data_IF_316621730690
#
_entry.id   IF_316621730690
#
_cell.length_a   1.000
_cell.length_b   1.000
_cell.length_c   1.000
_cell.angle_alpha   90.00
_cell.angle_beta   90.00
_cell.angle_gamma   90.00
#
_symmetry.space_group_name_H-M   'P 1'
#
loop_
_entity.id
_entity.type
_entity.pdbx_description
1 polymer ?
#
# COMPACT_ATOMS: atom_id res chain seq x y z
N UNK A 1 7.66 37.50 0.91
CA UNK A 1 6.28 36.97 1.46
C UNK A 1 5.90 35.76 0.43
N UNK A 2 6.06 34.42 0.42
CA UNK A 2 5.56 33.74 -0.28
C UNK A 2 4.09 33.81 -0.58
N UNK A 3 3.78 33.96 -1.40
CA UNK A 3 2.43 34.26 -2.21
C UNK A 3 1.42 32.67 -2.24
N UNK A 4 0.38 32.88 -1.15
CA UNK A 4 0.06 31.39 -1.09
C UNK A 4 -1.39 31.15 -2.19
N UNK A 5 -0.95 32.07 -3.08
CA UNK A 5 -1.78 31.92 -4.43
C UNK A 5 -1.39 31.06 -5.25
N UNK A 6 -2.08 30.29 -5.91
CA UNK A 6 -2.31 29.36 -7.01
C UNK A 6 -1.47 29.70 -8.26
N UNK A 7 -0.23 29.44 -9.05
CA UNK A 7 -0.32 30.43 -9.99
C UNK A 7 -0.55 29.96 -11.03
N UNK A 8 -1.62 28.92 -11.47
CA UNK A 8 -2.56 28.31 -12.46
C UNK A 8 -3.70 29.03 -12.67
N UNK A 9 -4.28 29.19 -11.56
CA UNK A 9 -5.97 30.02 -11.08
C UNK A 9 -6.04 31.14 -10.42
N UNK A 10 -4.86 31.48 -9.57
CA UNK A 10 -4.68 32.52 -8.58
C UNK A 10 -5.74 32.35 -7.62
N UNK A 11 -6.46 31.13 -7.04
CA UNK A 11 -6.83 30.74 -5.75
C UNK A 11 -6.05 30.69 -4.45
N UNK A 12 -6.47 31.31 -3.24
CA UNK A 12 -5.79 31.37 -2.03
C UNK A 12 -5.59 30.30 -1.54
N UNK A 13 -6.47 28.81 -1.97
CA UNK A 13 -6.40 27.78 -1.44
C UNK A 13 -5.63 26.26 -2.04
N UNK A 14 -4.37 26.65 -1.33
CA UNK A 14 -3.48 25.32 -1.43
C UNK A 14 -3.24 24.52 0.11
N UNK A 15 -3.57 23.19 -0.62
CA UNK A 15 -4.11 22.23 0.42
C UNK A 15 -3.23 21.12 0.80
N UNK A 16 -2.35 20.91 1.45
CA UNK A 16 -1.21 19.87 1.75
C UNK A 16 -1.55 18.92 0.87
N UNK A 17 -0.82 17.59 0.49
CA UNK A 17 -0.93 16.68 0.19
C UNK A 17 -0.80 15.55 1.30
N UNK A 18 -1.56 14.62 1.64
CA UNK A 18 -0.91 13.52 2.15
C UNK A 18 -0.12 12.92 2.22
N UNK A 19 1.17 12.75 3.01
CA UNK A 19 2.71 11.82 2.96
C UNK A 19 2.98 13.32 2.76
N UNK A 20 2.77 14.86 2.20
CA UNK A 20 4.18 16.01 2.53
C UNK A 20 4.08 16.33 3.92
N UNK A 21 5.30 15.80 4.73
CA UNK A 21 5.50 16.15 5.83
C UNK A 21 5.34 17.18 6.60
N UNK A 22 4.74 17.22 7.87
CA UNK A 22 4.91 18.09 9.46
C UNK A 22 6.09 19.21 8.94
N UNK A 23 5.75 20.22 7.43
CA UNK A 23 7.26 20.99 7.99
C UNK A 23 6.57 22.13 7.37
N UNK A 24 5.80 22.78 6.96
CA UNK A 24 5.11 24.18 6.82
C UNK A 24 6.47 25.19 6.44
N UNK A 25 7.54 24.81 5.58
CA UNK A 25 8.21 25.61 4.62
C UNK A 25 7.42 25.71 3.29
N UNK A 26 6.86 26.90 2.93
CA UNK A 26 6.68 27.60 1.94
C UNK A 26 6.91 27.37 0.59
N UNK A 27 7.14 25.86 0.30
CA UNK A 27 7.78 24.95 -0.70
C UNK A 27 7.30 23.52 -1.00
N UNK A 28 6.84 23.04 -0.06
CA UNK A 28 6.19 21.59 0.55
C UNK A 28 4.84 21.71 -0.83
N UNK A 29 5.02 20.04 -1.05
CA UNK A 29 4.17 19.76 -2.15
C UNK A 29 2.58 20.09 -1.63
N UNK A 30 1.47 20.36 -2.75
CA UNK A 30 0.09 20.72 -2.45
C UNK A 30 -0.84 20.54 -3.77
N UNK A 31 -1.76 20.62 -3.38
CA UNK A 31 -2.82 20.90 -4.83
C UNK A 31 -3.54 22.09 -4.35
N UNK A 32 -4.04 22.82 -5.25
CA UNK A 32 -4.95 23.69 -5.42
C UNK A 32 -6.37 22.87 -5.06
N UNK A 33 -7.39 23.23 -4.21
CA UNK A 33 -8.95 22.82 -3.95
C UNK A 33 -9.27 23.01 -5.43
N UNK A 34 -9.36 24.31 -6.24
CA UNK A 34 -10.10 24.98 -6.92
C UNK A 34 -9.57 24.60 -8.26
N UNK A 35 -8.58 24.38 -8.96
CA UNK A 35 -7.98 23.96 -10.41
C UNK A 35 -6.87 22.59 -10.49
N UNK A 36 -7.23 22.06 -9.01
CA UNK A 36 -6.11 20.55 -9.04
C UNK A 36 -4.99 20.76 -9.33
N UNK A 37 -4.11 22.43 -9.24
CA UNK A 37 -2.69 22.34 -9.97
C UNK A 37 -1.97 22.19 -8.77
N UNK A 38 -1.12 20.90 -8.99
CA UNK A 38 -0.26 20.38 -8.06
C UNK A 38 1.11 20.71 -8.37
N UNK A 39 1.93 20.95 -7.29
CA UNK A 39 3.00 20.87 -7.21
C UNK A 39 4.20 20.69 -5.84
N UNK A 40 5.36 20.45 -6.05
CA UNK A 40 6.49 19.98 -5.44
C UNK A 40 6.70 18.55 -5.60
N UNK A 41 7.59 18.08 -5.17
CA UNK A 41 8.31 16.82 -6.05
C UNK A 41 7.63 15.51 -5.22
N UNK A 42 7.40 15.55 -4.40
CA UNK A 42 6.23 14.47 -3.60
C UNK A 42 4.81 14.67 -4.36
N UNK A 43 5.22 15.04 -5.79
CA UNK A 43 3.63 15.26 -6.29
C UNK A 43 4.00 14.72 -7.72
N UNK A 44 5.70 14.54 -7.78
CA UNK A 44 5.97 13.80 -9.40
C UNK A 44 5.40 12.37 -9.26
N UNK A 45 4.82 11.78 -10.32
CA UNK A 45 4.63 10.89 -10.68
C UNK A 45 5.61 9.88 -10.91
N UNK A 46 6.28 8.86 -10.43
CA UNK A 46 7.43 7.51 -10.36
C UNK A 46 7.10 6.92 -11.48
N UNK A 47 6.35 6.78 -12.20
CA UNK A 47 5.67 6.49 -13.81
C UNK A 47 5.60 7.04 -14.96
N UNK A 48 5.22 7.97 -15.06
CA UNK A 48 5.04 9.04 -16.04
C UNK A 48 5.90 10.32 -16.13
N UNK A 49 6.63 10.31 -14.81
CA UNK A 49 7.77 11.73 -14.08
C UNK A 49 6.66 13.21 -14.27
N UNK A 50 5.48 13.10 -14.72
CA UNK A 50 4.90 14.08 -14.82
C UNK A 50 4.32 14.96 -13.09
N UNK A 51 4.24 16.14 -13.01
CA UNK A 51 3.54 16.50 -11.52
C UNK A 51 2.08 16.63 -12.22
N UNK A 52 1.61 15.13 -11.07
CA UNK A 52 0.59 14.72 -11.56
C UNK A 52 -0.25 15.03 -10.02
N UNK A 53 -1.36 15.36 -10.29
CA UNK A 53 -2.99 14.86 -9.09
C UNK A 53 -3.17 13.49 -9.00
N UNK A 54 -3.21 13.01 -7.54
CA UNK A 54 -3.87 11.91 -7.14
C UNK A 54 -5.22 12.02 -7.20
N UNK A 55 -5.41 11.26 -7.79
CA UNK A 55 -6.91 10.95 -7.53
C UNK A 55 -7.27 9.24 -7.03
N UNK A 56 -8.35 9.46 -6.25
CA UNK A 56 -8.59 8.28 -5.09
C UNK A 56 -8.01 8.12 -4.01
N UNK A 57 -8.34 7.61 -3.15
CA UNK A 57 -8.11 7.15 -2.01
C UNK A 57 -7.87 6.13 -1.13
N UNK A 58 -6.37 6.41 -0.19
CA UNK A 58 -6.01 5.25 -0.27
C UNK A 58 -5.19 3.98 -0.76
N UNK A 59 -5.52 3.02 -0.91
CA UNK A 59 -5.16 1.79 -1.85
C UNK A 59 -5.51 1.58 -2.96
N UNK A 60 -6.38 2.99 -3.77
CA UNK A 60 -7.04 2.72 -5.09
C UNK A 60 -6.53 4.48 -5.57
N UNK A 61 -5.24 4.93 -4.90
CA UNK A 61 -4.86 6.49 -5.42
C UNK A 61 -3.86 5.97 -6.34
N UNK A 62 -4.25 6.78 -7.73
CA UNK A 62 -3.52 6.82 -8.92
C UNK A 62 -3.29 7.75 -9.49
N UNK A 63 -2.26 7.66 -10.62
CA UNK A 63 -1.76 9.52 -10.84
C UNK A 63 -2.98 9.45 -11.80
N UNK A 64 -3.46 10.87 -12.08
CA UNK A 64 -4.44 11.52 -12.95
C UNK A 64 -4.22 11.43 -14.30
N UNK A 65 -3.07 11.66 -15.08
CA UNK A 65 -1.73 12.04 -16.01
C UNK A 65 -1.96 10.04 -16.70
N UNK A 66 -1.54 9.51 -16.03
CA UNK A 66 -0.52 7.89 -17.01
C UNK A 66 -1.80 6.93 -15.95
N UNK A 67 -2.99 7.05 -15.02
CA UNK A 67 -3.57 6.22 -14.42
C UNK A 67 -3.09 4.85 -13.69
N UNK A 68 -1.40 5.16 -13.57
CA UNK A 68 -0.92 4.14 -12.65
C UNK A 68 -1.19 4.06 -10.90
N UNK A 69 -0.86 3.01 -10.57
CA UNK A 69 -0.77 3.11 -9.12
C UNK A 69 0.22 3.89 -8.59
N UNK A 70 -0.19 4.55 -7.04
CA UNK A 70 0.74 4.96 -6.74
C UNK A 70 0.53 5.27 -5.05
N UNK A 71 1.33 5.72 -4.31
CA UNK A 71 1.57 5.88 -2.44
C UNK A 71 1.32 7.30 -2.15
N UNK A 72 0.06 8.01 -1.63
CA UNK A 72 0.77 9.22 -1.55
C UNK A 72 2.13 9.80 -0.87
N UNK A 73 2.39 10.77 -1.60
CA UNK A 73 4.02 11.57 -0.44
C UNK A 73 5.06 10.61 -1.21
N UNK A 74 5.22 9.52 -1.63
CA UNK A 74 6.17 8.54 -2.74
C UNK A 74 6.64 8.08 -0.89
N UNK A 75 5.92 7.73 -0.27
CA UNK A 75 6.64 7.37 1.20
C UNK A 75 7.51 6.17 1.29
N UNK A 76 7.14 5.34 0.00
CA UNK A 76 7.76 3.83 0.02
C UNK A 76 9.17 3.20 -0.72
N UNK A 77 9.97 4.34 -1.14
CA UNK A 77 11.50 4.62 -1.69
C UNK A 77 11.41 3.50 -2.74
N UNK A 78 12.34 3.01 -3.08
CA UNK A 78 12.99 2.27 -4.16
C UNK A 78 11.78 1.35 -4.62
N UNK A 79 12.17 0.36 -3.08
CA UNK A 79 11.60 -0.80 -3.27
C UNK A 79 10.14 -0.75 -3.69
N UNK A 80 8.92 -0.10 -2.90
CA UNK A 80 7.52 0.35 -3.85
C UNK A 80 7.44 0.61 -4.91
N UNK A 81 8.39 1.53 -5.42
CA UNK A 81 8.19 2.03 -6.88
C UNK A 81 8.59 1.13 -7.67
N UNK A 82 9.66 -0.32 -7.47
CA UNK A 82 9.41 -1.30 -8.06
C UNK A 82 8.40 -1.77 -8.43
N UNK A 83 8.00 -2.12 -7.02
CA UNK A 83 6.54 -2.72 -6.85
C UNK A 83 5.32 -2.57 -7.78
N UNK A 84 5.73 -1.19 -7.38
CA UNK A 84 4.06 -0.14 -8.21
C UNK A 84 4.51 -0.44 -9.70
N UNK A 85 5.59 0.07 -10.16
CA UNK A 85 6.04 -0.47 -11.92
C UNK A 85 5.19 -1.99 -12.29
N UNK A 86 5.84 -2.74 -11.49
CA UNK A 86 5.32 -4.42 -11.94
C UNK A 86 3.83 -4.03 -12.02
N UNK A 87 3.43 -3.77 -10.62
CA UNK A 87 1.91 -3.78 -11.10
C UNK A 87 1.17 -2.99 -12.39
N UNK A 88 1.42 -2.04 -12.65
CA UNK A 88 0.97 -0.94 -13.22
C UNK A 88 1.29 -1.68 -14.60
N UNK A 89 2.52 -2.70 -14.50
CA UNK A 89 2.46 -3.66 -16.15
C UNK A 89 2.10 -4.81 -16.15
N UNK A 90 1.45 -5.31 -14.68
CA UNK A 90 0.45 -6.50 -15.18
C UNK A 90 -0.70 -5.92 -15.25
N UNK A 91 -1.19 -4.91 -14.75
CA UNK A 91 -2.36 -3.65 -15.26
C UNK A 91 -2.66 -3.53 -16.50
N UNK A 92 -1.88 -3.29 -17.24
CA UNK A 92 -1.18 -2.54 -18.81
C UNK A 92 -1.50 -4.15 -19.67
N UNK A 93 -1.23 -5.40 -18.90
CA UNK A 93 -1.51 -6.26 -19.73
C UNK A 93 -2.67 -7.23 -19.90
N UNK A 94 -3.33 -7.23 -18.55
CA UNK A 94 -4.45 -7.08 -18.02
C UNK A 94 -5.62 -6.52 -18.98
N UNK A 95 -5.57 -5.08 -19.07
CA UNK A 95 -5.89 -4.84 -19.92
C UNK A 95 -6.37 -4.73 -21.53
N UNK A 96 -4.96 -4.92 -21.83
CA UNK A 96 -4.10 -5.77 -23.22
C UNK A 96 -4.71 -7.10 -23.53
N UNK A 97 -5.33 -8.12 -22.56
CA UNK A 97 -5.96 -9.44 -22.63
C UNK A 97 -7.24 -8.92 -22.86
N UNK A 98 -7.72 -8.29 -22.28
CA UNK A 98 -9.53 -7.68 -22.47
C UNK A 98 -9.90 -7.25 -23.38
N UNK A 99 -8.82 -6.55 -24.12
CA UNK A 99 -9.08 -6.17 -25.11
C UNK A 99 -9.67 -6.49 -25.91
N UNK A 100 -8.18 -7.58 -26.18
CA UNK A 100 -7.91 -9.14 -27.54
C UNK A 100 -9.58 -9.95 -27.44
N UNK A 101 -9.86 -9.69 -26.09
CA UNK A 101 -11.26 -10.50 -26.17
C UNK A 101 -11.94 -10.32 -26.38
N UNK A 102 -12.41 -9.00 -26.95
CA UNK A 102 -13.52 -8.24 -27.01
C UNK A 102 -13.50 -8.20 -28.71
N UNK A 103 -12.27 -8.19 -29.35
CA UNK A 103 -12.37 -8.17 -30.58
C UNK A 103 -12.32 -9.66 -31.23
N UNK A 104 -11.94 -10.21 -30.63
CA UNK A 104 -11.96 -11.98 -31.22
C UNK A 104 -13.68 -12.15 -30.95
N UNK A 105 -14.81 -11.98 -29.93
CA UNK A 105 -15.90 -12.11 -29.50
C UNK A 105 -16.49 -11.17 -30.74
N UNK A 106 -16.11 -10.27 -30.93
CA UNK A 106 -16.64 -9.35 -32.45
C UNK A 106 -16.50 -10.34 -33.86
N UNK A 107 -15.30 -10.71 -33.87
CA UNK A 107 -14.54 -11.05 -35.22
C UNK A 107 -15.56 -12.45 -35.26
N UNK A 108 -15.27 -13.49 -34.42
CA UNK A 108 -16.57 -14.65 -34.08
C UNK A 108 -17.82 -14.46 -34.54
N UNK A 109 -18.49 -13.45 -34.00
CA UNK A 109 -20.03 -13.23 -34.21
C UNK A 109 -20.44 -12.90 -35.35
N UNK A 110 -19.10 -12.11 -35.84
CA UNK A 110 -19.58 -11.93 -37.50
C UNK A 110 -19.24 -12.56 -37.98
N UNK A 111 -18.12 -13.45 -37.99
CA UNK A 111 -17.68 -15.08 -39.30
C UNK A 111 -19.32 -16.04 -38.67
N UNK A 112 -19.82 -16.17 -37.37
CA UNK A 112 -20.96 -16.99 -37.17
C UNK A 112 -22.10 -16.33 -37.91
N UNK A 113 -22.42 -14.73 -38.18
CA UNK A 113 -23.44 -14.78 -38.95
C UNK A 113 -22.96 -14.58 -40.28
N UNK A 114 -22.24 -14.50 -40.97
CA UNK A 114 -21.66 -14.86 -42.03
C UNK A 114 -21.57 -16.34 -42.60
N UNK A 115 -21.46 -17.20 -41.85
CA UNK A 115 -21.40 -18.40 -41.93
C UNK A 115 -23.31 -18.94 -42.13
N UNK A 116 -24.02 -18.54 -41.07
CA UNK A 116 -25.52 -18.48 -40.90
C UNK A 116 -26.21 -18.45 -41.91
N UNK A 117 -25.72 -17.45 -43.01
CA UNK A 117 -26.11 -16.25 -44.29
C UNK A 117 -26.22 -17.10 -45.30
N UNK A 118 -24.98 -17.57 -45.48
CA UNK A 118 -24.37 -18.20 -46.69
C UNK A 118 -24.61 -19.74 -46.73
N UNK A 119 -24.50 -20.72 -45.31
CA UNK A 119 -25.18 -21.91 -45.61
C UNK A 119 -26.66 -22.99 -44.85
N UNK A 120 -27.71 -22.29 -45.82
CA UNK A 120 -29.15 -22.01 -45.02
C UNK A 120 -29.66 -24.14 -45.08
N UNK A 121 -28.49 -25.08 -45.60
CA UNK A 121 -29.36 -26.16 -46.21
C UNK A 121 -28.61 -27.30 -45.59
N UNK A 122 -26.82 -27.14 -45.54
CA UNK A 122 -26.38 -28.62 -44.95
C UNK A 122 -26.31 -28.82 -43.49
N UNK A 123 -26.52 -29.93 -42.69
CA UNK A 123 -25.50 -30.35 -41.45
C UNK A 123 -24.62 -30.18 -41.60
N UNK A 124 -23.78 -30.90 -42.61
CA UNK A 124 -22.55 -30.50 -42.67
C UNK A 124 -21.90 -29.32 -42.48
N UNK A 125 -22.53 -28.09 -43.11
CA UNK A 125 -21.95 -26.78 -43.05
C UNK A 125 -22.15 -26.14 -41.43
N UNK A 126 -23.37 -26.58 -40.50
CA UNK A 126 -23.93 -26.25 -39.42
C UNK A 126 -22.59 -27.33 -38.44
N UNK A 127 -22.20 -28.32 -38.32
CA UNK A 127 -21.28 -28.67 -38.17
C UNK A 127 -19.65 -27.97 -38.09
N UNK A 128 -19.64 -27.57 -39.14
CA UNK A 128 -18.50 -26.54 -39.51
C UNK A 128 -18.67 -25.63 -38.81
N UNK A 129 -19.30 -24.79 -38.90
CA UNK A 129 -19.74 -23.39 -38.37
C UNK A 129 -19.69 -23.26 -36.82
N UNK A 130 -20.16 -24.77 -36.34
CA UNK A 130 -20.25 -24.85 -34.85
C UNK A 130 -18.34 -25.13 -34.41
N UNK A 131 -18.05 -26.34 -34.93
CA UNK A 131 -16.71 -26.35 -34.89
C UNK A 131 -16.15 -24.96 -34.81
N UNK A 132 -16.14 -24.04 -35.64
CA UNK A 132 -15.31 -22.88 -35.92
C UNK A 132 -15.95 -21.97 -35.04
N UNK A 133 -17.05 -22.22 -34.32
CA UNK A 133 -17.91 -21.12 -33.15
C UNK A 133 -17.23 -21.69 -31.77
N UNK A 134 -16.35 -22.77 -31.88
CA UNK A 134 -15.94 -23.21 -30.12
C UNK A 134 -14.11 -22.78 -29.97
N UNK A 135 -13.95 -22.48 -31.35
CA UNK A 135 -12.39 -21.79 -31.30
C UNK A 135 -12.21 -20.49 -30.72
N UNK A 136 -13.52 -19.37 -30.85
CA UNK A 136 -13.42 -18.21 -29.96
C UNK A 136 -13.86 -18.12 -29.17
N UNK A 137 -14.65 -19.29 -28.36
CA UNK A 137 -15.37 -19.52 -27.33
C UNK A 137 -13.88 -20.19 -26.38
N UNK A 138 -12.77 -21.00 -26.82
CA UNK A 138 -12.05 -21.21 -25.85
C UNK A 138 -10.71 -20.34 -25.69
N UNK A 139 -11.08 -19.37 -27.15
CA UNK A 139 -9.71 -18.53 -27.01
C UNK A 139 -10.48 -17.75 -25.49
N UNK A 140 -12.10 -16.95 -25.79
CA UNK A 140 -12.07 -16.25 -24.74
C UNK A 140 -12.34 -16.31 -23.52
N UNK A 141 -12.41 -18.03 -22.88
CA UNK A 141 -12.12 -18.34 -22.08
C UNK A 141 -10.74 -18.44 -21.42
N UNK A 142 -10.44 -19.00 -22.05
CA UNK A 142 -8.16 -18.51 -21.84
C UNK A 142 -7.75 -17.29 -21.53
N UNK A 143 -8.45 -15.98 -22.40
CA UNK A 143 -7.82 -15.01 -22.49
C UNK A 143 -8.54 -14.45 -21.11
N UNK A 144 -9.65 -14.73 -20.85
CA UNK A 144 -10.38 -14.89 -19.24
C UNK A 144 -9.32 -15.07 -17.82
N UNK A 145 -9.14 -16.22 -18.40
CA UNK A 145 -8.08 -16.75 -16.84
C UNK A 145 -7.18 -16.22 -17.02
N UNK A 146 -6.43 -15.87 -18.53
CA UNK A 146 -5.35 -14.70 -17.96
C UNK A 146 -5.58 -13.69 -17.73
N UNK A 147 -6.35 -12.78 -17.77
CA UNK A 147 -6.86 -11.44 -17.96
C UNK A 147 -6.85 -11.35 -16.00
N UNK A 148 -7.71 -12.58 -15.54
CA UNK A 148 -8.15 -12.96 -13.69
C UNK A 148 -6.10 -12.84 -13.00
N UNK A 149 -5.82 -13.84 -13.63
CA UNK A 149 -4.23 -14.61 -13.45
C UNK A 149 -3.13 -12.94 -13.20
N UNK A 150 -3.62 -11.98 -14.14
CA UNK A 150 -2.64 -10.59 -14.23
C UNK A 150 -2.70 -9.84 -13.65
N UNK A 151 -4.44 -9.82 -12.73
CA UNK A 151 -5.12 -9.03 -12.13
C UNK A 151 -4.52 -9.77 -10.28
N UNK A 152 -5.08 -10.76 -10.52
CA UNK A 152 -4.09 -11.24 -9.21
C UNK A 152 -2.86 -10.63 -9.18
N UNK A 153 -1.79 -11.39 -10.06
CA UNK A 153 -0.28 -10.56 -9.95
C UNK A 153 -0.51 -9.09 -9.59
N UNK A 154 -1.11 -8.76 -10.30
CA UNK A 154 -1.40 -7.38 -9.79
C UNK A 154 -1.39 -6.71 -8.17
N UNK A 155 -2.67 -7.10 -7.96
CA UNK A 155 -3.16 -7.21 -6.66
C UNK A 155 -1.56 -7.60 -5.56
N UNK A 156 -1.19 -8.81 -6.37
CA UNK A 156 0.01 -9.21 -4.83
C UNK A 156 1.04 -8.24 -4.92
N UNK A 157 1.32 -7.52 -6.38
CA UNK A 157 2.59 -6.64 -6.70
C UNK A 157 2.35 -5.44 -5.54
N UNK A 158 0.74 -4.78 -6.30
CA UNK A 158 0.31 -3.86 -5.22
C UNK A 158 0.82 -4.14 -3.77
N UNK A 159 0.02 -5.21 -2.85
CA UNK A 159 0.32 -5.70 -1.67
C UNK A 159 1.65 -5.36 -1.19
N UNK A 160 2.33 -5.66 -1.84
CA UNK A 160 4.22 -5.57 -2.07
C UNK A 160 4.41 -4.42 -2.05
N UNK A 161 3.97 -3.29 -2.68
CA UNK A 161 4.39 -1.93 -2.74
C UNK A 161 3.80 -1.25 -1.41
N UNK A 162 2.86 -1.58 -0.69
CA UNK A 162 2.31 -1.11 0.56
C UNK A 162 3.27 -1.31 1.46
N UNK A 163 3.29 -2.80 2.02
CA UNK A 163 4.27 -3.66 2.56
C UNK A 163 5.55 -2.68 2.97
N UNK A 164 6.25 -2.47 1.37
CA UNK A 164 7.57 -1.77 1.41
C UNK A 164 7.05 -0.55 2.10
N UNK A 165 6.40 0.61 1.58
CA UNK A 165 5.65 1.47 2.17
C UNK A 165 5.70 2.01 3.86
N UNK A 166 5.05 0.99 4.17
CA UNK A 166 4.76 1.21 5.27
C UNK A 166 6.05 0.75 6.32
N UNK A 167 6.91 -0.28 5.94
CA UNK A 167 8.60 -0.08 6.32
C UNK A 167 8.98 0.62 6.04
N UNK A 168 9.04 1.36 5.22
CA UNK A 168 10.05 3.05 5.05
C UNK A 168 9.45 3.47 6.14
N UNK A 169 8.00 3.65 6.40
CA UNK A 169 7.31 5.06 7.42
C UNK A 169 7.94 4.69 8.54
N UNK A 170 7.62 3.53 8.83
CA UNK A 170 8.02 2.42 10.26
C UNK A 170 9.41 2.69 10.46
N UNK A 171 10.45 2.24 9.50
CA UNK A 171 11.16 2.75 10.00
C UNK A 171 11.48 4.15 9.95
N UNK A 172 11.34 5.21 9.80
CA UNK A 172 11.71 6.11 10.09
C UNK A 172 11.23 6.87 11.32
N UNK A 173 10.56 6.26 12.19
CA UNK A 173 9.68 6.59 13.44
C UNK A 173 11.09 6.48 14.56
N UNK A 174 11.43 7.30 15.03
CA UNK A 174 12.75 6.58 16.31
C UNK A 174 11.59 5.94 17.28
N UNK A 175 10.58 6.53 17.68
CA UNK A 175 10.41 5.55 18.88
C UNK A 175 8.64 4.79 18.22
N UNK A 176 9.29 3.83 17.13
CA UNK A 176 8.34 3.43 16.65
C UNK A 176 7.39 3.82 16.34
N UNK A 177 5.94 2.98 15.30
CA UNK A 177 5.03 3.49 14.87
C UNK A 177 3.68 2.63 15.23
N UNK A 178 2.59 3.30 15.52
CA UNK A 178 1.26 3.13 16.29
C UNK A 178 0.31 3.00 14.59
N UNK A 179 -0.56 2.32 14.33
CA UNK A 179 -1.62 1.69 13.40
C UNK A 179 -2.30 3.06 13.34
N UNK A 180 -2.64 4.17 14.41
CA UNK A 180 -3.55 5.59 13.74
C UNK A 180 -2.74 6.54 13.30
N UNK A 181 -1.09 6.05 13.56
CA UNK A 181 -0.12 7.49 13.05
C UNK A 181 0.21 6.59 11.35
N UNK A 182 0.28 5.53 11.45
CA UNK A 182 0.55 4.86 10.09
C UNK A 182 -0.51 5.10 9.26
N UNK A 183 -1.86 4.78 9.68
CA UNK A 183 -2.81 5.57 8.78
C UNK A 183 -2.95 6.95 8.61
N UNK A 184 -2.88 7.62 9.08
CA UNK A 184 -2.61 9.05 8.75
C UNK A 184 -1.95 9.35 8.38
N UNK A 185 -0.04 9.14 7.90
CA UNK A 185 0.58 9.19 7.35
C UNK A 185 0.18 8.46 5.71
N UNK A 186 0.43 7.60 5.91
CA UNK A 186 -0.26 6.57 4.56
C UNK A 186 -1.45 6.87 3.52
N UNK A 187 -2.50 7.66 4.38
CA UNK A 187 -3.80 7.97 3.96
C UNK A 187 -4.69 7.14 3.83
N UNK A 188 -4.77 5.90 4.38
CA UNK A 188 -5.33 4.66 4.32
C UNK A 188 -6.07 4.27 5.62
N UNK A 189 -7.31 3.27 5.54
CA UNK A 189 -7.88 3.21 7.22
C UNK A 189 -7.17 2.28 7.88
N UNK A 190 -7.35 2.44 9.43
CA UNK A 190 -6.88 2.01 10.55
C UNK A 190 -6.85 0.17 10.19
N UNK A 191 -7.78 -0.16 10.05
CA UNK A 191 -7.94 -1.30 9.61
C UNK A 191 -6.76 -2.28 9.11
N UNK A 192 -6.60 -1.13 8.00
CA UNK A 192 -5.57 -1.97 7.26
C UNK A 192 -4.02 -1.72 6.88
N UNK A 193 -3.99 -0.44 8.02
CA UNK A 193 -2.83 -0.09 8.69
C UNK A 193 -2.44 -0.86 10.00
N UNK A 194 -3.01 -1.77 10.68
CA UNK A 194 -2.97 -2.44 11.70
C UNK A 194 -2.70 -4.13 10.51
N UNK A 195 -3.15 -4.22 9.65
CA UNK A 195 -2.58 -5.15 8.80
C UNK A 195 -1.62 -5.80 8.11
N UNK A 196 -1.19 -4.33 7.80
CA UNK A 196 0.13 -4.14 7.22
C UNK A 196 1.11 -4.34 8.16
N UNK A 197 0.97 -3.75 9.47
CA UNK A 197 1.85 -3.69 10.67
C UNK A 197 1.95 -5.35 11.28
N UNK A 198 0.71 -5.75 11.12
CA UNK A 198 0.99 -7.71 11.54
C UNK A 198 1.31 -8.39 10.51
N UNK A 199 1.76 -7.77 9.23
CA UNK A 199 2.40 -8.58 8.22
C UNK A 199 3.79 -8.61 8.72
N UNK A 200 3.79 -7.15 8.84
CA UNK A 200 5.43 -6.72 8.77
C UNK A 200 6.06 -7.71 10.36
N UNK A 201 5.27 -7.76 11.17
CA UNK A 201 5.66 -8.24 12.69
C UNK A 201 6.41 -9.89 12.56
N UNK A 202 4.70 -10.88 11.65
CA UNK A 202 5.46 -12.02 11.28
C UNK A 202 6.66 -11.81 10.27
N UNK A 203 6.77 -11.51 9.81
CA UNK A 203 8.42 -11.41 8.71
C UNK A 203 9.27 -11.15 9.67
N UNK A 204 9.15 -11.50 10.91
CA UNK A 204 10.58 -9.98 11.37
C UNK A 204 11.00 -9.31 11.73
N UNK A 205 10.67 -8.53 10.47
CA UNK A 205 11.01 -7.19 10.19
C UNK A 205 10.18 -6.07 11.19
N UNK A 206 9.66 -5.85 12.39
CA UNK A 206 8.94 -5.33 13.22
C UNK A 206 9.08 -5.85 14.78
N UNK A 207 9.52 -5.26 15.59
CA UNK A 207 9.35 -5.61 17.12
C UNK A 207 7.96 -4.79 17.23
N UNK A 208 7.15 -5.66 18.15
CA UNK A 208 5.99 -5.03 19.20
C UNK A 208 6.71 -5.23 20.42
N UNK A 209 6.25 -3.34 20.69
CA UNK A 209 6.61 -3.09 21.85
C UNK A 209 5.33 -2.20 22.68
N UNK A 210 5.13 -2.95 23.33
CA UNK A 210 3.51 -2.39 23.96
C UNK A 210 4.39 -1.12 25.37
N UNK A 211 3.60 -0.03 25.32
CA UNK A 211 4.19 0.97 26.23
C UNK A 211 3.66 0.57 27.24
N UNK A 212 3.35 1.67 28.50
CA UNK A 212 3.20 1.77 30.08
C UNK A 212 2.26 2.66 29.48
N UNK A 213 1.49 3.06 28.45
CA UNK A 213 0.30 3.91 28.42
C UNK A 213 -0.55 2.72 27.52
N UNK A 214 -0.56 1.49 27.51
CA UNK A 214 -1.39 0.33 26.71
C UNK A 214 -1.34 0.45 25.10
N UNK A 215 -0.74 1.58 24.88
CA UNK A 215 -0.19 1.64 23.77
C UNK A 215 0.57 0.54 22.67
N UNK A 216 0.35 -0.16 21.15
CA UNK A 216 1.32 -0.77 20.51
C UNK A 216 1.67 -0.15 19.69
N UNK A 217 3.49 0.11 20.06
CA UNK A 217 4.14 0.47 19.30
C UNK A 217 4.99 -0.39 18.05
N UNK A 218 5.39 -0.11 16.75
CA UNK A 218 5.63 -1.29 16.09
C UNK A 218 7.42 -0.19 15.54
N UNK A 219 8.67 -1.22 16.05
CA UNK A 219 9.74 -0.55 15.92
C UNK A 219 10.40 -1.24 14.48
N UNK A 220 10.86 -0.64 13.92
CA UNK A 220 11.66 -1.18 12.73
C UNK A 220 13.15 -1.29 13.19
N UNK A 221 13.95 -2.16 13.43
CA UNK A 221 15.50 -2.00 14.01
C UNK A 221 15.87 -3.26 13.55
N UNK A 222 17.16 -3.57 13.31
CA UNK A 222 18.27 -4.59 13.66
C UNK A 222 18.95 -5.08 15.24
N UNK A 223 18.58 -3.96 16.25
CA UNK A 223 18.51 -4.47 17.32
C UNK A 223 18.46 -5.60 18.43
N UNK A 224 19.51 -6.32 17.80
CA UNK A 224 19.27 -7.70 19.01
C UNK A 224 20.06 -7.37 19.94
N UNK A 225 19.09 -6.17 21.32
CA UNK A 225 19.01 -6.54 22.26
C UNK A 225 17.94 -6.74 23.41
N UNK A 226 17.87 -8.28 23.37
CA UNK A 226 16.84 -8.17 24.67
C UNK A 226 16.87 -8.06 25.75
N UNK A 227 16.53 -6.37 26.58
CA UNK A 227 16.24 -6.51 27.71
C UNK A 227 15.00 -7.34 28.52
N UNK A 228 15.53 -8.63 28.93
CA UNK A 228 15.11 -8.87 30.12
C UNK A 228 14.96 -8.30 31.47
N UNK A 229 13.60 -8.10 31.54
CA UNK A 229 13.75 -6.70 32.90
C UNK A 229 14.50 -7.19 34.19
N UNK A 230 14.78 -5.69 34.16
CA UNK A 230 15.41 -5.62 34.99
C UNK A 230 14.58 -6.25 36.69
N UNK A 231 15.11 -7.21 37.40
CA UNK A 231 14.18 -7.77 38.75
C UNK A 231 13.78 -6.23 39.34
N UNK A 232 12.69 -6.76 40.17
CA UNK A 232 12.12 -5.72 41.10
C UNK A 232 13.48 -5.63 42.35
N UNK A 233 12.91 -4.48 43.04
CA UNK A 233 13.94 -4.33 44.07
C UNK A 233 13.07 -5.28 45.45
N UNK A 234 13.91 -6.23 45.98
CA UNK A 234 13.91 -6.71 47.34
C UNK A 234 13.40 -5.71 48.08
N UNK A 235 12.07 -5.87 48.80
CA UNK A 235 11.08 -5.39 49.94
C UNK A 235 10.77 -6.68 50.75
N UNK A 236 11.07 -6.63 51.86
CA UNK A 236 11.05 -7.14 52.95
C UNK A 236 12.36 -7.59 54.07
N UNK A 237 12.41 -7.17 54.90
CA UNK A 237 11.59 -7.02 56.02
C UNK A 237 12.48 -5.67 57.37
N UNK A 238 11.91 -5.01 57.22
CA UNK A 238 11.47 -4.22 58.61
C UNK A 238 10.93 -4.36 59.55
N UNK A 239 11.60 -5.90 60.68
CA UNK A 239 10.44 -5.85 62.10
C UNK A 239 11.60 -6.17 63.14
N UNK A 240 11.95 -5.96 64.12
CA UNK A 240 11.29 -5.17 64.96
C UNK A 240 12.18 -4.93 66.16
N UNK A 241 11.71 -3.59 66.65
CA UNK A 241 12.61 -3.39 68.34
C UNK A 241 12.57 -4.50 69.14
N UNK A 242 14.02 -4.82 70.01
CA UNK A 242 13.89 -5.36 71.25
C UNK A 242 15.30 -5.12 71.24
N UNK A 243 15.75 -4.00 72.39
CA UNK A 243 16.83 -3.99 73.27
C UNK A 243 16.17 -4.04 74.72
N UNK A 244 16.66 -5.69 75.51
CA UNK A 244 17.82 -4.55 76.78
C UNK A 244 18.63 -5.69 76.65
N UNK A 245 19.82 -5.59 77.89
CA UNK A 245 20.67 -6.08 78.58
C UNK A 245 21.29 -6.77 78.72
N UNK A 246 22.42 -6.21 78.91
CA UNK A 246 23.55 -6.65 80.39
C UNK A 246 23.70 -7.64 80.58
N UNK A 247 24.85 -8.70 80.75
CA UNK A 247 24.88 -9.44 81.98
C UNK A 247 26.60 -10.30 81.27
N UNK A 248 27.58 -10.10 81.71
CA UNK A 248 28.78 -10.75 82.96
C UNK A 248 29.03 -12.61 82.11
N UNK A 249 29.99 -12.34 81.37
CA UNK A 249 30.66 -13.84 81.83
C UNK A 249 32.30 -14.24 81.14
N UNK A 250 32.98 -14.17 81.86
CA UNK A 250 34.45 -14.52 81.76
C UNK A 250 34.58 -15.99 81.06
N UNK A 251 35.79 -16.56 80.68
CA UNK A 251 36.54 -17.73 80.36
C UNK A 251 36.80 -18.01 79.27
N UNK A 252 37.88 -18.29 78.47
CA UNK A 252 39.58 -18.08 78.82
C UNK A 252 40.48 -17.93 77.91
#
# INVERSE_FOLDING_TARGET
MPTSTCPACGADAFVAVAGSGEGGKSGGAGQCSRCGYTSGESSRCPHCNALARIDGVGLASVCAVCGGPRIPGNLGGEAALSALREQKKALANAQAASVATVIQGVVATVATLIGLALLPASIAGKAIVFALAVVPLVLALRSRTRATAARENAKHAGERAWQAAAENVAGRAKDGTTAPALAKTLGIPPEHAEKLLTALAVNDRTRIQVGDDAEVRYTVGTDTHIRVGEEMPAEDELAGDATPADREGRVR
#
